data_IF_918999435031
#
_entry.id   IF_918999435031
#
_cell.length_a   1.000
_cell.length_b   1.000
_cell.length_c   1.000
_cell.angle_alpha   90.00
_cell.angle_beta   90.00
_cell.angle_gamma   90.00
#
_symmetry.space_group_name_H-M   'P 1'
#
loop_
_entity.id
_entity.type
_entity.pdbx_description
1 polymer ?
#
# COMPACT_ATOMS: atom_id res chain seq x y z
N UNK A 1 -4.20 -25.15 5.08
CA UNK A 1 -4.23 -23.75 5.22
C UNK A 1 -3.59 -23.12 5.79
N UNK A 2 -3.26 -21.80 4.62
CA UNK A 2 -1.31 -21.51 5.49
C UNK A 2 -1.99 -20.67 6.51
N UNK A 3 -1.09 -20.55 7.64
CA UNK A 3 -0.62 -20.65 8.43
C UNK A 3 -0.41 -19.32 9.37
N UNK A 4 -0.24 -17.86 8.74
CA UNK A 4 0.06 -16.91 9.52
C UNK A 4 -1.20 -16.04 9.46
N UNK A 5 -1.85 -16.15 10.67
CA UNK A 5 -3.38 -15.94 10.61
C UNK A 5 -3.35 -14.12 10.69
N UNK A 6 -2.98 -13.52 10.14
CA UNK A 6 -3.39 -11.99 10.26
C UNK A 6 -4.18 -11.62 11.64
N UNK A 7 -3.30 -11.07 12.91
CA UNK A 7 -4.30 -10.82 14.26
C UNK A 7 -5.28 -9.77 13.92
N UNK A 8 -6.45 -9.97 13.42
CA UNK A 8 -7.29 -9.00 12.81
C UNK A 8 -8.40 -9.54 13.43
N UNK A 9 -8.99 -8.45 13.91
CA UNK A 9 -10.89 -8.48 14.77
C UNK A 9 -11.84 -7.68 13.60
N UNK A 10 -13.05 -7.78 13.51
CA UNK A 10 -14.07 -7.01 13.20
C UNK A 10 -14.16 -5.66 13.63
N UNK A 11 -14.32 -5.11 12.73
CA UNK A 11 -14.26 -3.11 13.45
C UNK A 11 -13.40 -3.03 13.23
N UNK A 12 -11.84 -3.26 13.36
CA UNK A 12 -10.33 -2.89 13.36
C UNK A 12 -10.32 -2.32 11.74
N UNK A 13 -9.64 -1.16 11.74
CA UNK A 13 -9.58 -0.17 10.12
C UNK A 13 -7.87 -0.60 10.12
N UNK A 14 -8.01 -0.98 9.05
CA UNK A 14 -6.40 -1.85 8.76
C UNK A 14 -6.32 -1.24 7.15
N UNK A 15 -4.96 -0.65 7.14
CA UNK A 15 -4.02 -0.28 6.11
C UNK A 15 -3.53 -0.88 5.39
N UNK A 16 -3.91 -1.22 4.27
CA UNK A 16 -2.68 -2.54 3.08
C UNK A 16 -1.87 -1.57 2.35
N UNK A 17 -0.80 -1.65 2.78
CA UNK A 17 0.53 -1.40 1.18
C UNK A 17 1.18 -2.51 0.94
N UNK A 18 0.85 -2.70 -0.51
CA UNK A 18 1.30 -2.81 -1.17
C UNK A 18 2.73 -2.28 -1.84
N UNK A 19 3.97 -3.62 -2.15
CA UNK A 19 4.77 -3.35 -2.52
C UNK A 19 5.72 -4.27 -2.87
N UNK A 20 7.05 -4.35 -3.67
CA UNK A 20 7.99 -4.76 -3.97
C UNK A 20 8.85 -4.37 -2.39
N UNK A 21 9.18 -3.29 -1.68
CA UNK A 21 10.18 -3.51 -0.60
C UNK A 21 12.02 -3.99 -0.94
N UNK A 22 11.93 -3.38 -2.11
CA UNK A 22 13.40 -3.35 -2.51
C UNK A 22 14.10 -2.72 -2.66
N UNK A 23 15.13 -1.50 -1.64
CA UNK A 23 14.74 -2.22 -0.44
C UNK A 23 13.77 -1.69 0.36
N UNK A 24 12.74 -1.85 1.17
CA UNK A 24 12.03 -1.22 2.17
C UNK A 24 13.49 -0.07 2.83
N UNK A 25 12.92 1.28 3.10
CA UNK A 25 13.25 2.06 3.44
C UNK A 25 12.85 3.10 4.37
N UNK A 26 13.09 4.46 4.67
CA UNK A 26 12.35 5.36 5.38
C UNK A 26 11.18 5.83 4.96
N UNK A 27 11.25 6.01 3.38
CA UNK A 27 10.01 6.85 2.79
C UNK A 27 9.15 5.95 2.85
N UNK A 28 8.56 4.24 2.55
CA UNK A 28 7.84 3.12 3.97
C UNK A 28 7.56 3.66 4.93
N UNK A 29 8.40 3.92 5.61
CA UNK A 29 8.29 3.68 7.08
C UNK A 29 7.53 5.19 7.30
N UNK A 30 7.65 6.54 6.55
CA UNK A 30 6.89 7.90 6.88
C UNK A 30 5.97 7.46 6.04
N UNK A 31 5.71 6.90 5.16
CA UNK A 31 3.68 6.73 4.98
C UNK A 31 3.40 5.76 5.69
N UNK A 32 3.75 5.12 5.71
CA UNK A 32 3.08 4.28 6.82
C UNK A 32 2.53 4.82 8.14
N UNK A 33 3.57 5.99 9.36
CA UNK A 33 3.08 6.54 10.17
C UNK A 33 2.10 7.85 9.64
N UNK A 34 2.05 8.03 8.54
CA UNK A 34 0.94 9.32 8.00
C UNK A 34 0.14 8.47 7.94
N UNK A 35 -0.04 7.38 6.97
CA UNK A 35 -1.41 6.77 7.26
C UNK A 35 -2.04 6.58 8.19
N UNK A 36 -1.22 5.63 9.02
CA UNK A 36 -2.16 5.18 10.67
C UNK A 36 -2.08 6.52 11.34
N UNK A 37 -1.98 7.49 11.70
CA UNK A 37 -2.83 8.79 11.88
C UNK A 37 -3.75 9.41 10.98
N UNK A 38 -3.38 10.00 9.50
CA UNK A 38 -4.20 10.67 9.13
C UNK A 38 -5.51 9.93 8.83
N UNK A 39 -5.85 8.83 8.52
CA UNK A 39 -6.67 7.74 8.00
C UNK A 39 -7.23 6.86 9.61
N UNK A 40 -6.80 7.24 10.62
CA UNK A 40 -7.15 6.74 11.98
C UNK A 40 -7.23 5.76 11.71
N UNK A 41 -6.23 4.73 11.39
CA UNK A 41 -5.63 3.22 11.22
C UNK A 41 -5.37 2.16 12.28
N UNK A 42 -5.76 1.47 13.10
CA UNK A 42 -5.57 0.81 14.06
C UNK A 42 -4.42 -0.32 13.70
N UNK A 43 -4.11 -0.69 12.50
CA UNK A 43 -2.79 -1.25 12.28
C UNK A 43 -3.22 -1.14 10.65
N UNK A 44 -1.47 -1.61 9.99
CA UNK A 44 -0.94 -1.56 9.17
C UNK A 44 -0.52 -2.78 8.54
N UNK A 45 -0.71 -3.39 6.94
CA UNK A 45 0.15 -4.71 6.92
C UNK A 45 0.73 -4.06 5.69
N UNK A 46 2.34 -4.20 5.95
CA UNK A 46 3.43 -4.36 4.61
C UNK A 46 2.63 -5.50 3.79
N UNK A 47 2.13 -5.75 2.71
CA UNK A 47 2.14 -6.44 1.98
C UNK A 47 3.72 -6.83 0.67
N UNK A 48 4.52 -7.26 1.24
CA UNK A 48 5.81 -7.96 0.39
C UNK A 48 5.37 -8.67 -1.07
N UNK A 49 5.67 -7.96 -1.59
CA UNK A 49 4.73 -9.07 -3.50
C UNK A 49 5.99 -9.69 -3.61
N UNK A 50 5.94 -11.34 -3.89
CA UNK A 50 6.82 -12.01 -4.85
C UNK A 50 7.09 -11.58 -6.01
N UNK A 51 6.61 -10.61 -6.59
CA UNK A 51 6.69 -9.86 -7.85
C UNK A 51 6.24 -8.78 -8.25
N UNK A 52 6.44 -8.34 -9.14
CA UNK A 52 5.76 -6.99 -9.76
C UNK A 52 5.35 -7.21 -11.19
N UNK A 53 4.15 -7.59 -11.96
CA UNK A 53 4.30 -7.92 -13.29
C UNK A 53 4.80 -6.81 -14.01
N UNK A 54 4.72 -5.53 -13.75
CA UNK A 54 4.93 -4.26 -14.57
C UNK A 54 6.51 -3.90 -14.65
N UNK A 55 7.26 -4.86 -14.22
CA UNK A 55 8.45 -5.24 -14.34
C UNK A 55 9.27 -5.82 -14.41
N UNK A 56 10.39 -5.73 -15.82
CA UNK A 56 11.02 -6.69 -16.39
C UNK A 56 11.87 -7.72 -15.53
N UNK A 57 12.50 -7.18 -15.01
CA UNK A 57 13.17 -7.80 -14.05
C UNK A 57 12.96 -7.96 -12.35
N UNK A 58 12.45 -9.27 -11.92
CA UNK A 58 12.54 -9.40 -10.48
C UNK A 58 13.11 -8.95 -9.44
N UNK A 59 12.64 -8.91 -8.48
CA UNK A 59 12.99 -8.38 -7.22
C UNK A 59 14.00 -9.03 -6.30
N UNK A 60 14.74 -8.75 -5.55
CA UNK A 60 15.77 -9.81 -4.39
C UNK A 60 14.98 -10.86 -4.13
N UNK A 61 15.45 -11.81 -3.19
CA UNK A 61 14.72 -12.62 -3.08
C UNK A 61 13.90 -12.06 -1.79
N UNK A 62 12.18 -12.67 -1.62
CA UNK A 62 11.19 -12.60 -0.58
C UNK A 62 11.64 -12.60 0.44
N UNK A 63 12.27 -13.55 1.21
CA UNK A 63 12.74 -13.80 2.60
C UNK A 63 14.10 -12.24 3.46
N UNK A 64 14.94 -12.15 2.19
CA UNK A 64 16.03 -10.69 2.42
C UNK A 64 15.16 -9.34 2.26
N UNK A 65 13.92 -9.11 1.62
CA UNK A 65 13.13 -8.03 1.80
C UNK A 65 12.05 -8.08 3.05
N UNK A 66 11.61 -9.06 3.23
CA UNK A 66 11.13 -9.19 4.54
C UNK A 66 11.67 -8.86 5.78
N UNK A 67 13.39 -9.61 5.84
CA UNK A 67 14.09 -9.24 6.50
C UNK A 67 14.40 -7.62 7.07
N UNK A 68 14.63 -7.15 5.83
CA UNK A 68 15.12 -5.77 5.75
C UNK A 68 13.67 -4.82 6.20
N UNK A 69 12.56 -5.07 5.21
CA UNK A 69 11.48 -4.46 6.01
C UNK A 69 10.81 -4.65 7.32
N UNK A 70 10.73 -5.68 7.80
CA UNK A 70 10.96 -6.00 9.58
C UNK A 70 12.03 -5.21 10.61
N UNK A 71 13.20 -5.01 9.56
CA UNK A 71 14.82 -4.31 10.60
C UNK A 71 13.91 -2.70 10.63
N UNK A 72 13.50 -2.20 9.45
CA UNK A 72 12.89 -1.13 8.85
C UNK A 72 11.54 -0.66 9.59
N UNK A 73 10.78 -1.24 10.30
CA UNK A 73 9.53 -1.03 10.53
C UNK A 73 9.22 -2.03 11.91
N UNK A 74 9.31 -1.25 13.15
CA UNK A 74 9.16 -1.68 14.65
C UNK A 74 8.32 -1.35 15.40
N UNK A 75 7.23 -0.58 14.68
CA UNK A 75 5.90 -0.06 15.02
C UNK A 75 4.92 -1.63 15.63
N UNK A 76 4.55 -1.40 16.65
CA UNK A 76 3.71 -3.03 16.55
C UNK A 76 2.51 -3.55 15.98
N UNK A 77 1.80 -1.86 16.00
CA UNK A 77 0.70 -1.66 14.72
C UNK A 77 1.07 -1.90 13.79
N UNK A 78 2.36 -2.59 12.98
CA UNK A 78 2.51 -2.64 11.67
C UNK A 78 2.96 -4.01 11.46
N UNK A 79 2.11 -5.18 10.76
CA UNK A 79 2.26 -6.47 10.62
C UNK A 79 3.11 -6.41 8.93
N UNK A 80 4.31 -7.20 8.70
CA UNK A 80 5.38 -7.26 7.78
C UNK A 80 5.03 -8.67 7.31
N UNK A 81 4.21 -8.91 5.35
CA UNK A 81 3.56 -10.25 5.07
C UNK A 81 3.88 -10.66 4.04
N UNK A 82 4.29 -11.72 3.71
CA UNK A 82 4.39 -12.83 2.42
C UNK A 82 3.15 -12.98 1.93
N UNK A 83 1.75 -12.39 2.46
CA UNK A 83 0.15 -13.03 2.24
C UNK A 83 0.35 -13.40 0.52
N UNK A 84 0.82 -12.59 0.01
CA UNK A 84 0.50 -12.63 -1.38
C UNK A 84 1.18 -13.96 -1.71
N UNK A 85 2.19 -14.18 -1.78
CA UNK A 85 3.16 -15.11 -2.36
C UNK A 85 2.33 -16.74 -1.62
N UNK A 86 1.71 -16.08 -0.14
CA UNK A 86 1.54 -17.64 0.55
C UNK A 86 0.23 -18.26 0.08
N UNK A 87 -0.91 -16.80 -0.90
CA UNK A 87 -2.09 -16.94 -2.22
C UNK A 87 -1.57 -17.23 -3.23
N UNK A 88 -0.38 -16.95 -3.77
CA UNK A 88 -0.03 -17.74 -5.42
C UNK A 88 -0.34 -16.60 -6.20
N UNK A 89 -0.88 -15.25 -5.54
CA UNK A 89 -1.25 -13.90 -6.32
C UNK A 89 0.30 -12.57 -6.31
N UNK A 90 0.10 -12.03 -7.45
CA UNK A 90 0.72 -10.76 -7.33
C UNK A 90 0.01 -9.74 -8.02
N UNK A 91 -1.17 -10.27 -7.87
CA UNK A 91 -2.63 -8.56 -8.33
C UNK A 91 -2.93 -8.24 -6.73
N UNK A 92 -3.27 -6.86 -6.85
CA UNK A 92 -3.69 -6.32 -5.38
C UNK A 92 -5.49 -6.92 -5.60
N UNK A 93 -5.91 -6.59 -6.84
CA UNK A 93 -7.33 -7.06 -7.00
C UNK A 93 -7.74 -8.42 -6.20
N UNK A 94 -7.06 -9.53 -6.75
CA UNK A 94 -7.14 -11.08 -5.96
C UNK A 94 -6.86 -10.97 -4.47
N UNK A 95 -5.63 -9.98 -4.08
CA UNK A 95 -5.33 -10.08 -2.56
C UNK A 95 -6.54 -9.58 -2.21
N UNK A 96 -6.90 -8.37 -2.62
CA UNK A 96 -8.42 -7.51 -1.52
C UNK A 96 -9.55 -8.57 -1.49
N UNK A 97 -9.91 -9.06 -2.49
CA UNK A 97 -10.45 -9.71 -2.51
C UNK A 97 -10.40 -11.41 -1.17
N UNK A 98 -9.58 -11.80 -1.51
CA UNK A 98 -8.97 -12.59 -0.70
C UNK A 98 -8.68 -12.66 0.91
N UNK A 99 -8.49 -11.05 1.06
CA UNK A 99 -8.23 -10.66 2.29
C UNK A 99 -9.61 -10.09 2.80
N UNK A 100 -10.95 -9.54 2.00
CA UNK A 100 -11.95 -9.44 2.56
C UNK A 100 -12.94 -10.56 3.09
N UNK A 101 -12.56 -11.57 2.52
CA UNK A 101 -13.31 -12.83 2.40
C UNK A 101 -13.40 -13.95 3.81
N UNK A 102 -11.48 -13.37 3.62
CA UNK A 102 -11.17 -14.10 5.34
C UNK A 102 -11.16 -13.40 6.21
N UNK A 103 -11.52 -12.01 6.27
CA UNK A 103 -11.54 -11.22 7.71
C UNK A 103 -12.71 -10.83 7.34
N UNK A 104 -14.07 -10.90 7.72
CA UNK A 104 -15.20 -10.29 7.56
C UNK A 104 -15.27 -9.49 8.92
N UNK A 105 -15.98 -8.07 8.60
CA UNK A 105 -16.04 -6.99 9.47
C UNK A 105 -14.57 -5.85 9.46
N UNK A 106 -13.72 -6.34 8.73
CA UNK A 106 -12.50 -5.58 9.26
C UNK A 106 -12.57 -4.76 7.94
N UNK A 107 -12.19 -3.35 8.37
CA UNK A 107 -12.34 -2.22 7.47
C UNK A 107 -11.78 -1.70 6.54
N UNK A 108 -11.05 -2.33 5.63
CA UNK A 108 -9.69 -2.43 4.95
C UNK A 108 -9.70 -0.65 4.45
N UNK A 109 -8.41 -0.18 4.20
CA UNK A 109 -7.72 1.34 3.06
C UNK A 109 -6.97 0.70 2.49
N UNK A 110 -6.67 0.91 1.10
CA UNK A 110 -5.44 0.33 0.46
C UNK A 110 -4.81 1.48 0.47
N UNK A 111 -3.48 1.53 0.80
CA UNK A 111 -2.49 3.09 0.51
C UNK A 111 -1.36 2.74 -0.52
N UNK A 112 -1.43 3.94 -1.08
CA UNK A 112 -0.54 3.68 -1.91
C UNK A 112 0.07 5.48 -2.20
N UNK A 113 1.19 5.53 -2.64
CA UNK A 113 2.11 7.00 -3.00
C UNK A 113 1.39 7.33 -4.36
N UNK A 114 1.03 8.93 -4.37
CA UNK A 114 0.51 9.78 -5.68
C UNK A 114 1.26 8.98 -6.82
N UNK A 115 2.53 8.34 -6.68
CA UNK A 115 3.26 8.02 -7.84
C UNK A 115 2.41 6.52 -8.51
N UNK A 116 2.06 6.07 -7.85
CA UNK A 116 1.37 4.94 -8.13
C UNK A 116 -0.30 5.32 -8.42
N UNK A 117 -0.79 6.44 -7.92
CA UNK A 117 -2.07 6.81 -8.33
C UNK A 117 -2.02 6.97 -9.55
N UNK A 118 -0.77 7.55 -9.87
CA UNK A 118 -0.45 8.02 -11.77
C UNK A 118 -0.79 7.27 -12.43
N UNK A 119 -0.47 6.37 -11.96
CA UNK A 119 -0.20 4.25 -13.14
C UNK A 119 -1.16 3.86 -12.29
N UNK A 120 -2.18 3.70 -12.28
CA UNK A 120 -2.99 2.69 -10.92
C UNK A 120 -3.90 2.46 -12.01
N UNK A 121 -4.50 3.12 -13.38
CA UNK A 121 -5.38 2.61 -13.96
C UNK A 121 -4.66 1.57 -15.12
N UNK A 122 -3.27 1.54 -14.74
CA UNK A 122 -3.01 0.12 -15.51
C UNK A 122 -2.59 -1.11 -14.57
N UNK A 123 -3.27 -0.86 -13.15
CA UNK A 123 -3.23 -2.44 -12.49
C UNK A 123 -4.45 -2.85 -12.95
N UNK A 124 -4.32 -4.45 -12.78
CA UNK A 124 -5.13 -5.53 -13.71
C UNK A 124 -6.17 -5.40 -12.29
N UNK A 125 -7.13 -5.11 -12.45
CA UNK A 125 -8.53 -4.94 -12.58
C UNK A 125 -8.68 -3.60 -11.03
N UNK A 126 -8.08 -2.45 -11.81
CA UNK A 126 -7.88 -1.46 -10.87
C UNK A 126 -8.70 -0.70 -10.40
N UNK A 127 -10.03 -1.05 -10.76
CA UNK A 127 -11.57 -0.56 -10.83
C UNK A 127 -11.90 -1.44 -10.01
N UNK A 128 -11.63 -2.75 -9.99
CA UNK A 128 -12.61 -3.47 -9.22
C UNK A 128 -12.06 -2.87 -7.76
N UNK A 129 -10.08 -3.02 -7.82
CA UNK A 129 -9.84 -2.62 -6.17
C UNK A 129 -10.67 -1.23 -5.29
N UNK A 130 -10.78 -0.31 -6.32
CA UNK A 130 -11.58 1.01 -6.17
C UNK A 130 -13.10 0.93 -5.17
N UNK A 131 -13.62 -0.12 -6.19
CA UNK A 131 -14.94 -0.38 -5.45
C UNK A 131 -15.09 -1.42 -4.63
N UNK A 132 -13.96 -2.12 -4.15
CA UNK A 132 -14.07 -3.16 -3.52
C UNK A 132 -13.37 -2.57 -2.04
N UNK A 133 -12.42 -1.45 -2.01
CA UNK A 133 -12.15 -0.62 -0.52
C UNK A 133 -11.75 0.53 -1.20
N UNK A 134 -11.72 1.62 0.12
CA UNK A 134 -11.65 2.76 0.20
C UNK A 134 -9.56 3.23 -0.27
N UNK A 135 -9.03 4.50 -0.37
CA UNK A 135 -7.91 4.07 -1.15
C UNK A 135 -7.63 5.84 -0.96
N UNK A 136 -6.41 5.40 0.16
CA UNK A 136 -5.66 6.44 0.86
C UNK A 136 -4.42 6.74 0.11
N UNK A 137 -4.45 7.89 -0.28
CA UNK A 137 -3.24 8.23 -1.19
C UNK A 137 -2.17 9.45 -0.48
N UNK A 138 -0.81 8.94 -0.20
CA UNK A 138 0.10 9.61 0.17
C UNK A 138 0.80 10.45 -0.73
N UNK A 139 0.98 12.08 -0.75
CA UNK A 139 1.70 12.15 -1.91
C UNK A 139 3.05 13.05 -1.46
N UNK A 140 4.06 12.68 -2.07
CA UNK A 140 5.38 13.36 -1.52
C UNK A 140 5.48 14.57 -2.32
N UNK A 141 6.16 15.65 -2.43
CA UNK A 141 6.45 16.86 -3.00
C UNK A 141 6.79 16.11 -4.48
N UNK A 142 6.14 17.16 -5.29
CA UNK A 142 6.48 16.91 -6.69
C UNK A 142 5.37 15.88 -6.91
N UNK A 143 4.99 14.83 -6.77
CA UNK A 143 3.82 13.86 -7.26
C UNK A 143 2.23 14.37 -6.99
N UNK A 144 2.21 15.79 -6.44
CA UNK A 144 1.04 16.14 -6.02
C UNK A 144 -0.39 16.46 -7.70
N UNK A 145 0.53 16.88 -8.26
CA UNK A 145 0.01 17.43 -9.76
C UNK A 145 -0.29 16.07 -10.20
N UNK A 146 0.82 15.42 -10.78
CA UNK A 146 0.81 14.35 -11.33
C UNK A 146 -0.47 12.96 -10.64
N UNK A 147 -0.64 13.19 -9.58
CA UNK A 147 -1.45 12.26 -9.08
C UNK A 147 -2.62 12.69 -9.11
N UNK A 148 -3.35 14.21 -9.12
CA UNK A 148 -4.59 14.50 -9.06
C UNK A 148 -4.95 14.54 -10.38
N UNK A 149 -4.45 14.72 -11.30
CA UNK A 149 -4.29 15.12 -13.07
C UNK A 149 -4.50 13.28 -13.33
N UNK A 150 -4.73 12.42 -12.55
CA UNK A 150 -4.80 11.04 -13.00
C UNK A 150 -5.76 10.62 -13.62
N UNK A 151 -5.87 9.42 -14.59
CA UNK A 151 -6.99 8.98 -15.53
C UNK A 151 -7.99 8.36 -13.85
N UNK A 152 -7.40 7.69 -13.08
CA UNK A 152 -8.11 7.64 -11.72
C UNK A 152 -8.88 8.47 -10.84
N UNK A 153 -8.14 10.03 -10.58
CA UNK A 153 -8.41 10.94 -10.22
C UNK A 153 -9.56 11.68 -10.72
N UNK A 154 -9.29 11.44 -11.94
CA UNK A 154 -10.45 12.23 -13.03
C UNK A 154 -11.76 11.79 -12.52
N UNK A 155 -11.68 10.31 -13.41
CA UNK A 155 -13.08 9.08 -13.09
C UNK A 155 -13.43 9.30 -12.05
N UNK A 156 -12.97 9.35 -10.83
CA UNK A 156 -13.26 8.85 -9.67
C UNK A 156 -13.49 10.35 -8.69
N UNK A 157 -13.56 11.73 -9.04
CA UNK A 157 -13.40 12.69 -8.60
C UNK A 157 -14.40 13.23 -7.94
N UNK A 158 -15.87 13.03 -7.93
CA UNK A 158 -16.99 12.89 -6.97
C UNK A 158 -17.09 12.16 -5.66
N UNK A 159 -16.02 10.75 -5.67
CA UNK A 159 -16.18 10.15 -4.57
C UNK A 159 -15.00 10.60 -3.30
N UNK A 160 -14.48 11.27 -4.00
CA UNK A 160 -13.23 11.93 -3.05
C UNK A 160 -13.68 12.74 -1.89
N UNK A 161 -12.76 12.33 -0.76
CA UNK A 161 -12.96 13.13 0.65
C UNK A 161 -12.04 13.90 0.53
N UNK A 162 -12.32 15.53 1.31
CA UNK A 162 -11.62 16.57 1.50
C UNK A 162 -10.35 16.14 2.33
N UNK A 163 -9.03 16.48 2.27
CA UNK A 163 -8.15 16.20 3.06
C UNK A 163 -8.08 16.25 5.12
N UNK A 164 -9.12 16.96 4.81
CA UNK A 164 -9.36 17.19 6.03
C UNK A 164 -10.48 16.20 7.33
N UNK A 165 -11.25 15.19 6.19
CA UNK A 165 -12.09 14.48 6.34
C UNK A 165 -11.17 12.61 6.16
N UNK A 166 -10.25 13.12 6.45
CA UNK A 166 -9.08 11.85 5.94
C UNK A 166 -9.18 10.61 6.54
N UNK A 167 -9.81 10.99 8.19
CA UNK A 167 -9.56 9.74 9.21
C UNK A 167 -10.79 9.37 9.03
N UNK A 168 -12.06 9.50 8.52
CA UNK A 168 -13.17 8.93 8.20
C UNK A 168 -13.22 7.96 7.22
N UNK A 169 -11.88 8.07 6.56
CA UNK A 169 -11.60 7.22 5.18
C UNK A 169 -11.98 5.75 5.54
N UNK A 170 -11.94 5.16 6.00
CA UNK A 170 -12.34 3.70 6.48
C UNK A 170 -13.78 3.50 6.76
N UNK A 171 -14.37 4.54 7.14
CA UNK A 171 -15.84 4.13 6.99
C UNK A 171 -16.82 4.43 6.14
N UNK A 172 -16.02 4.95 5.13
CA UNK A 172 -16.88 4.88 3.61
C UNK A 172 -17.17 3.68 3.37
N UNK A 173 -18.04 3.24 2.15
CA UNK A 173 -17.87 2.46 1.35
C UNK A 173 -17.19 2.70 0.50
N UNK A 174 -16.72 1.75 -0.29
CA UNK A 174 -16.50 2.15 -1.57
C UNK A 174 -17.16 2.17 -3.01
N UNK A 175 -16.44 2.89 -3.46
CA UNK A 175 -15.89 3.71 -4.41
C UNK A 175 -15.66 4.63 -3.54
N UNK A 176 -14.52 4.77 -3.04
CA UNK A 176 -14.33 6.08 -1.70
C UNK A 176 -12.63 6.37 -2.11
N UNK A 177 -11.83 7.64 -2.46
CA UNK A 177 -10.28 7.91 -1.78
C UNK A 177 -10.60 9.23 -1.14
N UNK A 178 -9.33 9.32 -0.45
CA UNK A 178 -8.54 10.70 0.24
C UNK A 178 -7.41 11.02 -0.31
N UNK A 179 -7.23 12.06 -0.71
CA UNK A 179 -5.67 12.96 -1.10
C UNK A 179 -5.27 13.60 0.31
N UNK A 180 -4.19 12.82 0.77
CA UNK A 180 -3.20 13.90 1.98
C UNK A 180 -1.66 13.95 1.41
N UNK A 181 -1.81 15.45 1.32
CA UNK A 181 -0.54 15.58 1.69
C UNK A 181 0.58 15.38 2.77
N UNK A 182 1.65 14.74 2.29
CA UNK A 182 2.78 14.47 3.38
C UNK A 182 4.00 15.06 3.53
N UNK A 183 4.54 15.50 4.39
CA UNK A 183 6.32 16.28 4.40
C UNK A 183 7.25 15.64 3.46
N UNK A 184 8.48 16.24 3.06
CA UNK A 184 9.14 15.64 2.29
C UNK A 184 10.25 14.20 3.01
N UNK A 185 10.56 13.07 2.27
CA UNK A 185 11.22 12.34 2.28
C UNK A 185 11.41 11.96 0.96
N UNK A 186 13.20 12.46 0.65
CA UNK A 186 13.76 12.34 -0.24
C UNK A 186 14.73 11.06 -0.65
N UNK A 187 13.61 9.88 -0.60
CA UNK A 187 14.58 8.04 -0.41
C UNK A 187 13.50 7.36 -1.50
N UNK A 188 14.10 6.63 -2.54
CA UNK A 188 13.46 6.08 -3.41
C UNK A 188 14.65 4.37 -3.28
N UNK A 189 13.66 3.37 -3.39
CA UNK A 189 14.50 2.13 -3.17
C UNK A 189 15.43 2.26 -4.69
N UNK A 190 14.82 2.42 -5.92
CA UNK A 190 15.80 2.92 -6.99
C UNK A 190 16.87 3.80 -6.95
N UNK A 191 16.72 4.68 -6.10
CA UNK A 191 18.36 5.47 -5.76
C UNK A 191 19.33 4.75 -4.76
N UNK A 192 18.41 3.80 -3.66
CA UNK A 192 19.38 2.86 -3.01
C UNK A 192 19.97 1.96 -3.95
N UNK A 193 19.77 0.94 -4.77
CA UNK A 193 20.08 0.55 -5.50
C UNK A 193 21.11 0.76 -6.58
N UNK A 194 20.62 2.33 -7.05
CA UNK A 194 21.43 2.75 -7.80
C UNK A 194 22.48 3.42 -6.94
N UNK A 195 22.91 3.64 -6.03
CA UNK A 195 24.11 3.85 -5.00
C UNK A 195 24.78 2.32 -5.11
N UNK A 196 24.40 1.23 -5.09
CA UNK A 196 24.89 -0.27 -4.03
C UNK A 196 24.46 -0.27 -2.70
N UNK A 197 23.72 0.29 -1.92
CA UNK A 197 23.72 0.58 -0.87
C UNK A 197 22.58 -1.23 -0.23
N UNK A 198 21.96 -1.23 -1.53
CA UNK A 198 21.30 -2.65 -1.64
C UNK A 198 21.08 -3.28 -3.15
N UNK A 199 22.15 -4.74 -3.03
CA UNK A 199 22.09 -5.42 -4.23
C UNK A 199 20.82 -6.68 -4.06
N UNK A 200 20.05 -7.09 -5.05
CA UNK A 200 19.28 -8.30 -5.02
C UNK A 200 20.67 -9.05 -5.84
N UNK A 201 20.43 -10.43 -4.58
CA UNK A 201 21.85 -11.21 -5.01
C UNK A 201 20.99 -12.01 -6.21
N UNK A 202 21.58 -12.35 -7.10
CA UNK A 202 21.41 -12.92 -8.21
C UNK A 202 21.00 -14.56 -7.94
#
# INVERSE_FOLDING_TARGET
MPHNRLSLQPGMRVGLLGGSFDPAHEGHVHLTRVGLRRFALDRVIWLVSPGNPLKARGPAALEARMARAKEMMRDPRVIISDFEAQIGTAYTAETVDVLKAAYPGVRFVWLMGADNLHQFHRWQRWEDILQSVPVGVLARPGWRQAGLNSRTARKYRHMRLPGRSSFMLADQSAPAWCFVNMPMMQVSSTELRAKGIWQSEN
#
